data_IF_714387099357
#
_entry.id   IF_714387099357
#
_cell.length_a   1.000
_cell.length_b   1.000
_cell.length_c   1.000
_cell.angle_alpha   90.00
_cell.angle_beta   90.00
_cell.angle_gamma   90.00
#
_symmetry.space_group_name_H-M   'P 1'
#
loop_
_entity.id
_entity.type
_entity.pdbx_description
1 polymer ?
#
# COMPACT_ATOMS: atom_id res chain seq x y z
N UNK A 1 -11.13 50.10 -68.94
CA UNK A 1 -10.38 50.81 -67.35
C UNK A 1 -11.87 51.74 -66.40
N UNK A 2 -11.30 51.35 -65.57
CA UNK A 2 -12.38 51.75 -64.20
C UNK A 2 -11.35 51.30 -63.09
N UNK A 3 -10.71 51.81 -62.12
CA UNK A 3 -10.24 51.32 -61.45
C UNK A 3 -10.08 52.92 -60.60
N UNK A 4 -10.38 52.67 -59.17
CA UNK A 4 -9.71 53.66 -58.26
C UNK A 4 -10.18 54.98 -57.50
N UNK A 5 -11.81 54.84 -57.42
CA UNK A 5 -12.11 56.00 -56.65
C UNK A 5 -12.74 55.56 -55.55
N UNK A 6 -12.76 53.76 -55.45
CA UNK A 6 -13.76 53.43 -53.89
C UNK A 6 -12.41 53.54 -52.66
N UNK A 7 -11.30 53.65 -52.64
CA UNK A 7 -10.19 53.58 -51.64
C UNK A 7 -10.06 54.10 -50.64
N UNK A 8 -10.24 55.60 -51.22
CA UNK A 8 -10.51 56.54 -49.48
C UNK A 8 -10.83 56.94 -48.53
N UNK A 9 -12.53 56.48 -49.00
CA UNK A 9 -13.29 56.79 -47.92
C UNK A 9 -13.81 55.12 -46.72
N UNK A 10 -13.06 54.41 -47.72
CA UNK A 10 -12.73 53.24 -46.97
C UNK A 10 -11.19 53.08 -46.09
N UNK A 11 -10.64 53.77 -46.48
CA UNK A 11 -9.42 53.72 -45.45
C UNK A 11 -9.80 54.93 -44.20
N UNK A 12 -10.35 55.41 -44.27
CA UNK A 12 -11.21 57.38 -43.22
C UNK A 12 -11.82 56.13 -42.52
N UNK A 13 -13.24 55.63 -42.85
CA UNK A 13 -13.61 54.18 -41.85
C UNK A 13 -12.78 53.53 -40.95
N UNK A 14 -11.88 52.81 -41.52
CA UNK A 14 -10.71 51.52 -40.93
C UNK A 14 -10.21 52.39 -40.12
N UNK A 15 -9.96 54.08 -40.42
CA UNK A 15 -8.78 54.72 -39.37
C UNK A 15 -9.86 54.97 -38.16
N UNK A 16 -11.06 55.14 -38.39
CA UNK A 16 -12.52 55.86 -37.38
C UNK A 16 -12.52 54.44 -36.68
N UNK A 17 -12.30 53.35 -37.19
CA UNK A 17 -12.65 52.17 -36.26
C UNK A 17 -11.07 51.50 -35.32
N UNK A 18 -10.27 51.65 -35.72
CA UNK A 18 -9.25 51.18 -35.73
C UNK A 18 -8.71 52.27 -34.32
N UNK A 19 -9.33 53.82 -34.19
CA UNK A 19 -9.39 54.90 -32.92
C UNK A 19 -10.06 54.40 -32.23
N UNK A 20 -11.52 54.41 -32.72
CA UNK A 20 -12.65 53.78 -31.88
C UNK A 20 -12.08 52.72 -30.89
N UNK A 21 -11.49 51.54 -31.14
CA UNK A 21 -10.96 50.01 -30.69
C UNK A 21 -9.59 50.77 -29.74
N UNK A 22 -8.61 51.24 -30.66
CA UNK A 22 -7.67 51.99 -29.07
C UNK A 22 -8.41 52.76 -28.38
N UNK A 23 -9.29 53.51 -28.03
CA UNK A 23 -9.55 54.40 -27.24
C UNK A 23 -10.84 53.71 -26.21
N UNK A 24 -11.64 52.38 -26.69
CA UNK A 24 -12.19 51.18 -26.13
C UNK A 24 -11.19 50.49 -25.00
N UNK A 25 -9.78 50.28 -25.99
CA UNK A 25 -8.75 48.95 -25.63
C UNK A 25 -8.24 50.07 -23.92
N UNK A 26 -8.20 51.43 -24.30
CA UNK A 26 -7.52 52.54 -23.40
C UNK A 26 -8.52 52.51 -22.13
N UNK A 27 -9.60 52.60 -22.16
CA UNK A 27 -11.00 52.78 -20.93
C UNK A 27 -10.69 51.40 -20.23
N UNK A 28 -10.72 50.35 -21.11
CA UNK A 28 -10.97 48.83 -20.55
C UNK A 28 -9.62 49.03 -19.25
N UNK A 29 -8.19 49.45 -20.05
CA UNK A 29 -7.16 49.26 -19.36
C UNK A 29 -7.15 49.93 -17.94
N UNK A 30 -7.51 51.50 -18.08
CA UNK A 30 -7.82 52.19 -17.18
C UNK A 30 -8.30 51.69 -15.79
N UNK A 31 -10.21 50.91 -16.63
CA UNK A 31 -10.95 50.42 -15.50
C UNK A 31 -10.34 49.01 -14.97
N UNK A 32 -9.47 48.18 -15.65
CA UNK A 32 -8.60 47.28 -14.98
C UNK A 32 -7.18 47.70 -14.26
N UNK A 33 -6.53 48.67 -14.28
CA UNK A 33 -5.94 49.66 -13.22
C UNK A 33 -6.71 49.70 -11.88
N UNK A 34 -8.27 50.77 -12.27
CA UNK A 34 -8.32 51.11 -11.02
C UNK A 34 -8.76 49.72 -10.16
N UNK A 35 -9.36 48.69 -10.91
CA UNK A 35 -9.50 47.41 -10.44
C UNK A 35 -8.24 47.04 -9.54
N UNK A 36 -7.56 46.94 -9.85
CA UNK A 36 -6.23 46.48 -9.60
C UNK A 36 -5.85 47.43 -8.39
N UNK A 37 -5.77 48.17 -7.86
CA UNK A 37 -5.73 49.49 -6.98
C UNK A 37 -6.42 49.09 -6.12
N UNK A 38 -7.88 49.00 -6.29
CA UNK A 38 -8.68 49.02 -5.28
C UNK A 38 -8.43 47.21 -4.71
N UNK A 39 -8.46 46.35 -5.38
CA UNK A 39 -7.75 45.02 -5.04
C UNK A 39 -6.26 44.92 -3.86
N UNK A 40 -5.78 45.73 -4.65
CA UNK A 40 -4.30 46.11 -3.75
C UNK A 40 -4.94 46.89 -2.01
N UNK A 41 -5.76 47.81 -2.51
CA UNK A 41 -5.84 48.68 -0.76
C UNK A 41 -6.77 47.84 -0.03
N UNK A 42 -7.57 46.65 -0.48
CA UNK A 42 -8.58 45.33 0.22
C UNK A 42 -7.52 44.56 0.57
N UNK A 43 -6.97 44.07 -0.57
CA UNK A 43 -5.57 43.12 0.55
C UNK A 43 -4.72 43.76 1.20
N UNK A 44 -4.50 44.83 1.49
CA UNK A 44 -3.53 45.78 2.46
C UNK A 44 -4.70 45.93 3.54
N UNK A 45 -5.64 46.62 3.79
CA UNK A 45 -6.64 46.83 4.98
C UNK A 45 -6.67 45.56 5.22
N UNK A 46 -6.80 44.24 4.37
CA UNK A 46 -7.31 43.07 5.44
C UNK A 46 -6.02 42.21 6.36
N UNK A 47 -4.31 42.73 5.27
CA UNK A 47 -3.31 42.02 6.47
C UNK A 47 -3.32 42.82 7.47
N UNK A 48 -3.43 44.17 7.44
CA UNK A 48 -3.40 45.05 8.27
C UNK A 48 -4.81 44.81 9.45
N UNK A 49 -5.99 44.27 9.41
CA UNK A 49 -6.93 43.64 10.12
C UNK A 49 -6.62 42.69 10.89
N UNK A 50 -6.03 41.93 9.74
CA UNK A 50 -5.23 40.67 10.41
C UNK A 50 -4.14 40.92 11.80
N UNK A 51 -3.69 41.54 11.24
CA UNK A 51 -2.17 41.93 12.45
C UNK A 51 -2.48 42.76 13.74
N UNK A 52 -3.63 43.43 13.70
CA UNK A 52 -4.57 44.05 14.74
C UNK A 52 -5.62 42.67 15.43
N UNK A 53 -5.62 41.74 15.22
CA UNK A 53 -6.33 40.92 15.75
C UNK A 53 -5.77 39.94 15.62
N UNK A 54 -4.56 39.27 15.72
CA UNK A 54 -3.51 38.20 16.69
C UNK A 54 -3.03 38.91 17.43
N UNK A 55 -2.63 40.36 17.18
CA UNK A 55 -2.18 40.90 18.50
C UNK A 55 -2.79 41.29 19.71
N UNK A 56 -4.60 41.22 19.45
CA UNK A 56 -5.19 42.01 20.43
C UNK A 56 -4.98 41.11 21.49
N UNK A 57 -5.18 41.47 22.95
CA UNK A 57 -5.94 40.81 24.21
C UNK A 57 -6.76 39.39 23.95
N UNK A 58 -7.76 40.03 22.99
CA UNK A 58 -9.24 39.19 22.98
C UNK A 58 -8.46 37.67 22.21
N UNK A 59 -7.48 37.57 21.46
CA UNK A 59 -6.98 36.53 20.54
C UNK A 59 -5.87 36.14 21.90
N UNK A 60 -4.90 36.61 22.69
CA UNK A 60 -4.39 36.43 23.91
C UNK A 60 -5.05 35.50 24.37
N UNK A 61 -5.85 36.12 25.15
CA UNK A 61 -7.24 35.27 26.05
C UNK A 61 -7.87 34.35 25.70
N UNK A 62 -8.38 33.75 24.15
CA UNK A 62 -8.62 32.78 23.51
C UNK A 62 -7.42 31.59 23.98
N UNK A 63 -6.28 32.03 23.01
CA UNK A 63 -5.19 31.06 22.99
C UNK A 63 -4.95 30.50 24.63
N UNK A 64 -4.90 31.47 25.56
CA UNK A 64 -4.65 30.75 26.80
C UNK A 64 -5.74 29.89 26.82
N UNK A 65 -7.29 29.97 27.14
CA UNK A 65 -8.90 28.95 26.72
C UNK A 65 -7.99 27.82 26.53
N UNK A 66 -8.08 28.10 25.24
CA UNK A 66 -7.99 26.57 24.20
C UNK A 66 -6.50 25.86 24.48
N UNK A 67 -5.84 26.35 25.88
CA UNK A 67 -4.37 25.64 25.23
C UNK A 67 -3.68 24.43 25.37
N UNK A 68 -4.81 23.68 26.58
CA UNK A 68 -4.26 22.68 27.12
C UNK A 68 -4.68 21.16 26.00
N UNK A 69 -5.63 21.88 25.51
CA UNK A 69 -6.50 21.22 24.51
C UNK A 69 -5.64 21.21 23.10
N UNK A 70 -5.26 22.13 22.59
CA UNK A 70 -3.77 22.17 21.46
C UNK A 70 -3.17 21.51 21.50
N UNK A 71 -2.52 21.26 23.14
CA UNK A 71 -1.40 20.53 23.80
C UNK A 71 -1.83 19.26 23.57
N UNK A 72 -2.78 18.58 23.97
CA UNK A 72 -3.01 17.58 24.19
C UNK A 72 -3.56 16.95 22.51
N UNK A 73 -4.40 17.69 21.31
CA UNK A 73 -4.07 17.30 20.58
C UNK A 73 -2.50 17.53 19.57
N UNK A 74 -1.77 18.26 20.10
CA UNK A 74 -0.38 18.06 19.07
C UNK A 74 0.07 16.89 19.99
N UNK A 75 0.01 16.19 21.13
CA UNK A 75 0.98 15.12 21.78
C UNK A 75 0.55 13.68 21.30
N UNK A 76 -0.88 13.83 20.92
CA UNK A 76 -1.84 12.77 20.15
C UNK A 76 -1.41 12.53 18.78
N UNK A 77 -0.86 13.69 17.84
CA UNK A 77 -0.48 14.05 16.60
C UNK A 77 1.04 13.17 16.70
N UNK A 78 1.85 13.66 17.48
CA UNK A 78 3.29 13.35 17.56
C UNK A 78 3.15 11.70 18.04
N UNK A 79 2.40 11.04 18.92
CA UNK A 79 2.63 10.11 18.93
C UNK A 79 1.87 8.87 17.81
N UNK A 80 0.94 9.58 17.17
CA UNK A 80 0.43 8.73 15.91
C UNK A 80 1.67 8.72 14.83
N UNK A 81 2.22 9.79 14.66
CA UNK A 81 2.95 9.90 13.84
C UNK A 81 4.08 8.92 13.86
N UNK A 82 4.43 8.92 15.57
CA UNK A 82 5.83 7.87 16.02
C UNK A 82 5.26 6.62 15.34
N UNK A 83 3.80 6.10 15.54
CA UNK A 83 3.34 4.67 15.25
C UNK A 83 3.19 4.82 14.30
N UNK A 84 3.23 5.64 12.86
CA UNK A 84 3.07 5.53 11.58
C UNK A 84 4.43 5.20 11.15
N UNK A 85 5.65 5.41 11.62
CA UNK A 85 6.95 5.26 10.88
C UNK A 85 7.33 3.41 12.10
N UNK A 86 6.87 2.68 13.05
CA UNK A 86 7.35 1.63 13.98
C UNK A 86 7.58 0.47 13.14
N UNK A 87 7.22 0.34 12.15
CA UNK A 87 7.48 -0.53 10.93
C UNK A 87 8.88 -1.13 10.48
N UNK A 88 8.93 0.67 9.84
CA UNK A 88 9.73 0.66 8.88
C UNK A 88 11.49 -0.36 9.38
N UNK A 89 11.93 -1.04 10.53
CA UNK A 89 12.96 -1.69 10.71
C UNK A 89 12.71 -2.71 9.76
N UNK A 90 11.38 -3.21 9.44
CA UNK A 90 11.32 -4.43 9.87
C UNK A 90 10.93 -5.13 8.03
N UNK A 91 10.56 -3.14 7.39
CA UNK A 91 10.08 -4.07 6.57
C UNK A 91 11.37 -3.21 5.16
N UNK A 92 12.18 -2.58 5.76
CA UNK A 92 13.24 -2.23 4.99
C UNK A 92 14.91 -2.93 5.43
N UNK A 93 15.00 -4.39 5.29
CA UNK A 93 15.98 -5.39 5.16
C UNK A 93 16.00 -4.93 3.72
N UNK A 94 17.24 -3.89 3.46
CA UNK A 94 18.37 -3.94 2.26
C UNK A 94 18.81 -5.20 1.58
N UNK A 95 18.36 -5.46 0.67
CA UNK A 95 19.14 -6.46 -0.05
C UNK A 95 20.31 -5.80 -0.60
N UNK A 96 21.60 -6.81 -0.10
CA UNK A 96 22.97 -6.01 -0.93
C UNK A 96 22.85 -5.57 -2.91
N UNK A 97 22.13 -4.50 -3.14
CA UNK A 97 21.94 -3.95 -4.38
C UNK A 97 23.17 -3.46 -4.59
N UNK A 98 23.92 -2.70 -3.81
CA UNK A 98 24.99 -1.89 -3.91
C UNK A 98 25.99 -2.66 -4.81
N UNK A 99 26.03 -4.15 -4.42
CA UNK A 99 27.51 -4.69 -4.87
C UNK A 99 26.88 -5.50 -6.12
N UNK A 100 25.73 -5.03 -7.06
CA UNK A 100 25.83 -5.30 -8.40
C UNK A 100 25.48 -4.36 -9.77
N UNK A 101 26.29 -4.17 -10.50
CA UNK A 101 25.91 -2.79 -11.38
C UNK A 101 25.33 -3.74 -12.69
N UNK A 102 23.98 -2.82 -13.54
CA UNK A 102 23.57 -3.28 -14.57
C UNK A 102 23.54 -2.46 -15.69
N UNK A 103 24.27 -3.08 -16.98
CA UNK A 103 24.95 -2.27 -17.74
C UNK A 103 23.73 -2.64 -19.09
N UNK A 104 23.37 -1.59 -19.75
CA UNK A 104 22.69 -2.19 -21.39
C UNK A 104 24.55 -2.16 -22.43
N UNK A 105 24.81 -3.26 -22.84
CA UNK A 105 25.61 -3.09 -24.29
C UNK A 105 24.71 -3.30 -25.91
N UNK A 106 23.27 -3.21 -25.57
CA UNK A 106 22.99 -3.08 -27.04
C UNK A 106 23.67 -2.14 -28.15
N UNK A 107 23.73 -2.32 -29.10
CA UNK A 107 24.44 -1.33 -30.25
C UNK A 107 23.23 -0.48 -30.70
N UNK A 108 22.18 -0.54 -29.99
CA UNK A 108 21.09 0.28 -30.59
C UNK A 108 20.61 1.11 -29.60
N UNK A 109 20.07 2.06 -30.05
CA UNK A 109 19.75 3.06 -29.23
C UNK A 109 17.71 3.01 -28.86
N UNK A 110 17.61 1.99 -28.16
CA UNK A 110 15.84 1.35 -28.23
C UNK A 110 15.26 2.41 -27.24
N UNK A 111 14.52 3.19 -27.09
CA UNK A 111 13.44 4.03 -26.44
C UNK A 111 12.78 2.70 -25.51
N UNK A 112 13.30 2.77 -24.38
CA UNK A 112 12.53 1.74 -23.36
C UNK A 112 12.29 2.92 -21.68
N UNK A 113 11.01 3.22 -22.24
CA UNK A 113 10.25 4.11 -21.66
C UNK A 113 9.72 3.78 -20.54
N UNK A 114 9.13 2.45 -20.16
CA UNK A 114 8.64 1.62 -19.12
C UNK A 114 10.09 1.22 -17.74
N UNK A 115 11.82 1.02 -18.76
CA UNK A 115 12.89 0.32 -18.65
C UNK A 115 13.58 1.52 -17.24
N UNK A 116 13.18 2.57 -18.15
CA UNK A 116 13.89 3.95 -17.72
C UNK A 116 13.36 4.42 -16.36
N UNK A 117 12.38 4.21 -16.17
CA UNK A 117 11.20 4.26 -14.73
C UNK A 117 11.21 3.45 -13.64
N UNK A 118 12.79 1.90 -14.02
CA UNK A 118 12.83 1.33 -13.17
C UNK A 118 13.13 1.72 -11.71
N UNK A 119 12.79 1.13 -10.33
CA UNK A 119 13.46 1.11 -9.63
C UNK A 119 13.35 0.42 -8.55
N UNK A 120 14.53 0.04 -8.18
CA UNK A 120 14.73 -1.44 -7.23
C UNK A 120 14.68 -0.35 -5.46
N UNK A 121 13.71 -1.24 -5.10
CA UNK A 121 12.99 -1.06 -3.52
C UNK A 121 12.80 -2.22 -2.90
N UNK A 122 13.40 -2.47 -1.50
CA UNK A 122 12.93 -3.86 -0.86
C UNK A 122 11.53 -4.04 -0.80
N UNK A 123 10.43 -3.12 -0.64
CA UNK A 123 8.84 -3.80 -0.83
C UNK A 123 8.33 -3.54 -2.35
N UNK A 124 9.47 -3.38 -3.46
CA UNK A 124 9.06 -3.49 -4.58
C UNK A 124 10.35 -5.16 -5.43
N UNK A 125 8.87 -6.04 -5.78
CA UNK A 125 9.64 -7.30 -6.53
C UNK A 125 10.10 -7.16 -7.90
N UNK A 126 10.64 -6.96 -8.85
CA UNK A 126 10.49 -6.58 -10.19
C UNK A 126 10.63 -8.53 -10.65
N UNK A 127 10.01 -9.00 -11.69
CA UNK A 127 8.98 -10.20 -11.61
C UNK A 127 8.48 -10.55 -12.90
N UNK A 128 8.59 -11.87 -13.45
CA UNK A 128 8.10 -12.21 -15.01
C UNK A 128 6.20 -11.42 -14.71
N UNK A 129 5.76 -11.61 -15.84
CA UNK A 129 4.52 -11.33 -16.04
C UNK A 129 3.95 -12.44 -15.22
N UNK A 130 3.96 -13.77 -15.73
CA UNK A 130 3.11 -15.05 -14.70
C UNK A 130 2.91 -15.22 -13.34
N UNK A 131 4.51 -14.45 -12.55
CA UNK A 131 4.49 -14.02 -11.14
C UNK A 131 3.58 -12.85 -10.80
N UNK A 132 3.77 -12.06 -11.66
CA UNK A 132 2.76 -11.10 -11.37
C UNK A 132 1.27 -11.15 -11.44
N UNK A 133 1.04 -12.35 -12.11
CA UNK A 133 -0.66 -12.38 -12.75
C UNK A 133 -1.35 -13.54 -11.47
N UNK A 134 -0.07 -14.64 -10.85
CA UNK A 134 0.12 -15.25 -9.79
C UNK A 134 -0.36 -14.47 -8.25
N UNK A 135 0.33 -13.31 -8.62
CA UNK A 135 0.44 -12.82 -6.98
C UNK A 135 -1.07 -12.10 -7.01
N UNK A 136 -1.41 -11.57 -7.93
CA UNK A 136 -3.06 -11.27 -7.71
C UNK A 136 -3.83 -12.19 -7.49
N UNK A 137 -3.46 -13.35 -7.86
CA UNK A 137 -4.93 -14.56 -7.35
C UNK A 137 -4.38 -15.30 -6.22
N UNK A 138 -3.36 -14.92 -5.60
CA UNK A 138 -2.83 -15.90 -4.39
C UNK A 138 -1.79 -14.40 -3.70
N UNK A 139 -2.42 -13.53 -2.96
CA UNK A 139 -1.60 -12.96 -2.68
C UNK A 139 -0.65 -12.70 -1.60
N UNK A 140 -1.00 -13.21 -0.58
CA UNK A 140 -0.37 -13.29 0.51
C UNK A 140 1.11 -14.66 0.27
N UNK A 141 0.45 -15.33 -0.16
CA UNK A 141 1.61 -16.58 -0.64
C UNK A 141 2.61 -16.23 -1.03
N UNK A 142 2.39 -15.05 -2.57
CA UNK A 142 3.30 -14.84 -3.03
C UNK A 142 4.18 -13.62 -2.55
N UNK A 143 3.56 -12.92 -1.53
CA UNK A 143 4.02 -12.18 -0.58
C UNK A 143 5.17 -12.76 0.30
N UNK A 144 5.02 -13.70 0.90
CA UNK A 144 5.99 -14.81 1.91
C UNK A 144 6.60 -15.55 0.87
N UNK A 145 6.76 -15.43 -0.10
CA UNK A 145 7.42 -16.19 -1.01
C UNK A 145 8.76 -15.06 -1.44
N UNK A 146 8.04 -14.23 -2.00
CA UNK A 146 9.33 -13.32 -3.00
C UNK A 146 9.49 -12.23 -1.89
N UNK A 147 9.09 -11.78 -0.70
CA UNK A 147 9.65 -11.04 -0.28
C UNK A 147 10.08 -11.42 1.30
N UNK A 148 10.20 -12.46 1.26
CA UNK A 148 10.75 -13.64 2.77
C UNK A 148 9.91 -13.78 3.78
N UNK A 149 8.78 -13.49 3.94
CA UNK A 149 8.23 -13.27 5.12
C UNK A 149 7.78 -15.11 5.57
N UNK A 150 8.44 -15.25 6.70
CA UNK A 150 8.63 -16.42 7.08
C UNK A 150 6.91 -16.65 7.95
N UNK A 151 6.30 -18.07 8.01
CA UNK A 151 5.26 -18.21 8.40
C UNK A 151 5.37 -18.64 9.73
N UNK A 152 5.62 -18.30 10.74
CA UNK A 152 5.56 -18.81 12.20
C UNK A 152 5.52 -17.74 13.40
N UNK A 153 5.59 -18.25 14.58
CA UNK A 153 4.68 -17.73 15.38
C UNK A 153 5.17 -16.41 15.58
N UNK A 154 6.88 -16.13 15.35
CA UNK A 154 7.40 -14.88 15.21
C UNK A 154 6.63 -13.88 14.61
N UNK A 155 6.64 -14.68 13.22
CA UNK A 155 5.71 -12.98 12.64
C UNK A 155 4.49 -13.09 12.35
N UNK A 156 3.49 -14.12 12.71
CA UNK A 156 2.16 -13.69 13.36
C UNK A 156 2.20 -12.76 14.67
N UNK A 157 2.94 -12.57 15.91
CA UNK A 157 2.93 -11.94 16.68
C UNK A 157 3.48 -10.48 16.43
N UNK A 158 4.09 -10.09 15.10
CA UNK A 158 4.73 -8.80 14.59
C UNK A 158 3.45 -8.39 13.95
N UNK A 159 2.90 -9.32 13.31
CA UNK A 159 2.03 -8.64 12.48
C UNK A 159 0.71 -8.38 13.28
N UNK A 160 0.17 -9.26 14.28
CA UNK A 160 -1.05 -8.77 14.92
C UNK A 160 -0.61 -7.49 16.03
N UNK A 161 0.70 -7.49 16.58
CA UNK A 161 1.17 -5.76 16.80
C UNK A 161 0.74 -4.59 16.02
N UNK A 162 0.95 -5.23 14.44
CA UNK A 162 1.16 -3.71 13.70
C UNK A 162 -0.03 -3.88 13.40
N UNK A 163 -1.54 -4.50 13.45
CA UNK A 163 -2.53 -4.63 13.25
C UNK A 163 -3.09 -3.35 14.53
N UNK A 164 -2.43 -3.99 15.79
CA UNK A 164 -3.21 -3.28 16.77
C UNK A 164 -2.65 -1.56 16.44
N UNK A 165 -1.55 -1.64 16.30
CA UNK A 165 -0.65 -0.13 16.30
C UNK A 165 -1.54 0.69 14.77
N UNK A 166 -1.75 0.17 13.86
CA UNK A 166 -2.36 1.07 13.37
C UNK A 166 -3.89 1.19 13.45
N UNK A 167 -4.46 0.12 13.97
CA UNK A 167 -6.12 0.44 14.61
C UNK A 167 -6.07 1.86 15.37
N UNK A 168 -5.25 1.67 16.71
CA UNK A 168 -4.67 2.59 16.98
C UNK A 168 -4.50 4.29 16.37
N UNK A 169 -3.75 4.18 15.62
CA UNK A 169 -3.57 5.19 14.39
C UNK A 169 -4.75 5.58 13.89
N UNK A 170 -5.90 4.69 13.34
CA UNK A 170 -6.79 4.90 12.50
C UNK A 170 -7.91 5.79 13.99
N UNK A 171 -8.05 4.78 14.85
CA UNK A 171 -9.34 5.63 15.86
C UNK A 171 -8.36 7.04 16.72
N UNK A 172 -7.56 7.11 16.65
CA UNK A 172 -6.59 8.22 16.89
C UNK A 172 -6.58 9.66 15.84
N UNK A 173 -7.14 9.34 14.94
CA UNK A 173 -7.33 10.00 13.34
C UNK A 173 -8.34 10.55 13.82
N UNK A 174 -9.10 9.64 13.66
CA UNK A 174 -11.26 10.14 14.08
C UNK A 174 -11.56 10.55 15.24
N UNK A 175 -10.64 10.54 16.10
CA UNK A 175 -10.54 11.42 17.76
C UNK A 175 -10.32 12.94 17.48
N UNK A 176 -8.63 12.75 16.44
CA UNK A 176 -8.30 13.95 16.21
C UNK A 176 -9.03 14.96 15.67
N UNK A 177 -9.77 14.48 14.63
CA UNK A 177 -10.53 14.87 13.76
C UNK A 177 -11.87 15.47 14.44
N UNK A 178 -12.22 14.59 15.23
CA UNK A 178 -14.00 15.88 16.19
C UNK A 178 -13.61 15.96 16.98
N UNK A 179 -12.07 16.11 17.83
CA UNK A 179 -11.89 17.33 18.86
C UNK A 179 -11.09 18.64 17.88
N UNK A 180 -10.49 18.59 16.68
CA UNK A 180 -10.19 19.80 15.98
C UNK A 180 -11.53 20.14 15.41
N UNK A 181 -12.55 19.70 15.03
CA UNK A 181 -13.73 20.20 14.58
C UNK A 181 -14.52 20.68 16.08
N UNK A 182 -14.32 20.37 17.09
CA UNK A 182 -15.15 20.56 18.25
C UNK A 182 -14.48 22.09 18.57
N UNK A 183 -13.14 21.90 18.32
CA UNK A 183 -12.34 23.60 18.73
C UNK A 183 -12.66 24.31 17.62
N UNK A 184 -12.84 23.58 16.27
CA UNK A 184 -13.31 24.76 15.14
C UNK A 184 -14.73 25.17 15.45
N UNK A 185 -15.67 24.91 15.93
CA UNK A 185 -17.09 25.14 16.19
C UNK A 185 -17.10 26.07 17.39
N UNK A 186 -16.30 25.83 18.62
CA UNK A 186 -15.90 26.81 19.98
C UNK A 186 -15.43 27.87 19.52
N UNK A 187 -14.30 27.86 18.28
CA UNK A 187 -13.70 29.28 18.41
C UNK A 187 -13.93 30.04 17.09
N UNK A 188 -15.50 29.06 16.27
CA UNK A 188 -16.28 30.14 15.18
C UNK A 188 -17.02 31.02 15.89
N UNK A 189 -17.11 31.34 17.07
CA UNK A 189 -18.11 32.03 17.66
C UNK A 189 -17.26 33.23 18.26
N UNK A 190 -15.96 33.34 18.43
CA UNK A 190 -14.88 34.07 19.38
C UNK A 190 -14.20 34.84 18.28
N UNK A 191 -13.40 34.11 16.80
CA UNK A 191 -12.85 34.23 15.56
C UNK A 191 -14.16 35.31 14.32
N UNK A 192 -13.41 36.32 14.30
CA UNK A 192 -14.18 36.89 12.75
C UNK A 192 -14.60 35.57 11.57
N UNK A 193 -15.29 36.20 11.16
CA UNK A 193 -15.88 35.26 10.11
C UNK A 193 -14.36 34.99 8.62
N UNK A 194 -14.36 36.79 8.07
CA UNK A 194 -13.19 36.95 7.16
C UNK A 194 -11.97 36.10 7.34
N UNK A 195 -11.63 35.87 9.27
CA UNK A 195 -10.47 35.01 9.28
C UNK A 195 -10.85 33.39 9.42
N UNK A 196 -12.26 33.12 9.41
CA UNK A 196 -12.51 31.91 9.30
C UNK A 196 -12.43 30.86 7.95
N UNK A 197 -12.92 31.72 6.90
CA UNK A 197 -12.93 31.43 5.60
C UNK A 197 -11.67 31.75 5.00
N UNK A 198 -11.07 32.79 5.16
CA UNK A 198 -10.31 33.50 4.02
C UNK A 198 -8.24 33.10 4.90
N UNK A 199 -8.48 32.99 5.94
CA UNK A 199 -6.90 33.22 6.48
C UNK A 199 -6.80 31.95 8.26
N UNK A 200 -7.35 30.77 7.64
CA UNK A 200 -7.31 29.37 8.29
C UNK A 200 -6.01 28.85 8.53
N UNK A 201 -5.42 29.20 7.40
CA UNK A 201 -4.11 28.23 7.79
C UNK A 201 -3.10 29.35 8.58
N UNK A 202 -3.67 30.48 8.52
CA UNK A 202 -2.79 31.49 9.88
C UNK A 202 -3.25 31.74 11.09
N UNK A 203 -4.76 31.39 11.29
CA UNK A 203 -5.31 31.33 12.42
C UNK A 203 -4.55 29.78 13.12
N UNK A 204 -4.61 28.79 12.42
CA UNK A 204 -3.45 27.43 13.11
C UNK A 204 -2.70 27.87 13.62
N UNK A 205 -1.47 27.88 12.67
CA UNK A 205 -0.29 28.68 12.97
C UNK A 205 0.18 29.59 14.48
N UNK A 206 -0.79 30.49 14.68
CA UNK A 206 -0.84 31.64 15.81
C UNK A 206 -1.79 31.30 16.95
N UNK A 207 -2.99 29.91 16.72
CA UNK A 207 -3.13 28.97 17.95
C UNK A 207 -1.77 28.05 18.07
N UNK A 208 -1.30 27.40 17.44
CA UNK A 208 -0.32 26.90 17.25
C UNK A 208 -1.05 24.97 17.66
N UNK A 209 -1.75 24.86 16.51
CA UNK A 209 -2.13 23.95 15.88
C UNK A 209 -1.28 23.15 14.70
N UNK A 210 -0.48 22.18 14.92
CA UNK A 210 0.10 21.20 14.35
C UNK A 210 -0.96 20.85 13.16
N UNK A 211 0.03 20.69 11.98
CA UNK A 211 -0.57 20.24 10.86
C UNK A 211 -0.58 18.82 10.78
N UNK A 212 -1.95 18.18 10.83
CA UNK A 212 -1.83 16.37 10.84
C UNK A 212 -2.38 16.56 9.12
N UNK A 213 -1.00 15.61 9.00
CA UNK A 213 -1.10 15.03 7.29
C UNK A 213 -1.67 13.64 7.69
N UNK A 214 -2.93 13.77 7.18
CA UNK A 214 -3.83 12.54 6.88
C UNK A 214 -4.01 12.01 5.64
N UNK A 215 -3.14 12.47 4.95
CA UNK A 215 -2.90 11.81 3.30
C UNK A 215 -1.68 10.94 3.37
N UNK A 216 -1.05 10.97 3.81
CA UNK A 216 0.17 10.10 4.44
C UNK A 216 0.04 8.90 4.34
N UNK A 217 0.20 7.62 3.53
CA UNK A 217 0.27 6.79 3.35
C UNK A 217 1.56 6.09 4.15
N UNK A 218 0.77 6.00 5.64
CA UNK A 218 1.48 4.83 6.52
C UNK A 218 1.65 3.58 6.52
N UNK A 219 0.56 3.24 5.84
CA UNK A 219 0.89 1.46 5.86
C UNK A 219 1.99 1.17 4.79
N UNK A 220 2.70 -0.17 4.93
CA UNK A 220 4.09 -0.41 4.72
C UNK A 220 3.05 -1.00 2.69
N UNK A 221 3.47 -1.00 1.82
CA UNK A 221 2.82 -1.64 0.66
C UNK A 221 4.00 -2.38 0.17
N UNK A 222 3.30 -3.94 -0.44
CA UNK A 222 4.29 -4.62 -1.44
C UNK A 222 3.80 -4.59 -2.74
N UNK A 223 5.47 -4.43 -3.75
CA UNK A 223 4.39 -4.06 -5.02
C UNK A 223 5.16 -5.72 -5.66
N UNK A 224 4.47 -5.97 -6.66
CA UNK A 224 5.35 -6.97 -7.76
C UNK A 224 5.07 -5.80 -8.82
N UNK A 225 6.26 -5.78 -9.53
CA UNK A 225 6.33 -5.04 -10.47
C UNK A 225 6.92 -5.94 -12.25
N UNK A 226 6.38 -5.36 -13.20
CA UNK A 226 6.55 -6.40 -14.59
C UNK A 226 7.04 -5.66 -15.61
N UNK A 227 8.33 -5.24 -16.38
CA UNK A 227 8.44 -4.84 -17.30
C UNK A 227 9.00 -5.98 -18.67
N UNK A 228 8.12 -5.66 -19.62
CA UNK A 228 8.52 -6.59 -20.94
C UNK A 228 9.93 -6.33 -21.23
N UNK A 229 10.08 -6.90 -21.88
CA UNK A 229 12.12 -7.24 -21.98
C UNK A 229 11.99 -6.20 -22.95
N UNK A 230 11.16 -5.95 -24.26
CA UNK A 230 10.99 -4.44 -24.84
C UNK A 230 11.21 -2.69 -24.17
N UNK A 231 10.66 -3.17 -22.51
CA UNK A 231 10.43 -2.03 -22.34
C UNK A 231 9.30 -0.99 -22.44
N UNK A 232 8.41 -1.32 -23.28
CA UNK A 232 7.67 -0.79 -23.32
C UNK A 232 5.82 -1.01 -23.33
N UNK A 233 5.67 -1.90 -22.23
CA UNK A 233 4.59 -2.52 -21.13
C UNK A 233 5.21 -3.10 -20.06
N UNK A 234 4.10 -2.33 -19.22
CA UNK A 234 4.49 -3.09 -17.85
C UNK A 234 3.53 -3.21 -16.90
N UNK A 235 3.59 -3.98 -15.80
CA UNK A 235 2.50 -4.55 -15.05
C UNK A 235 2.68 -4.26 -13.46
N UNK A 236 2.02 -3.77 -12.96
CA UNK A 236 1.71 -3.67 -11.41
C UNK A 236 0.93 -4.61 -10.78
N UNK A 237 1.03 -5.17 -9.44
CA UNK A 237 0.28 -5.93 -8.42
C UNK A 237 0.95 -5.39 -7.07
N UNK A 238 -0.10 -3.61 -6.51
CA UNK A 238 0.33 -3.01 -5.55
C UNK A 238 -0.56 -3.88 -3.93
N UNK A 239 0.04 -4.10 -3.15
CA UNK A 239 -0.82 -4.42 -1.97
C UNK A 239 -0.42 -3.73 -1.22
N UNK A 240 -1.49 -2.91 -0.29
CA UNK A 240 -1.08 -2.13 0.92
C UNK A 240 -2.08 -2.67 2.28
N UNK A 241 -1.17 -2.62 2.79
CA UNK A 241 -1.15 -3.17 4.46
C UNK A 241 -2.32 -2.89 5.36
N UNK A 242 -2.87 -2.27 4.88
CA UNK A 242 -4.29 -1.11 5.64
C UNK A 242 -4.60 -2.39 6.77
N UNK A 243 -5.14 -2.21 7.79
CA UNK A 243 -5.81 -2.19 8.36
C UNK A 243 -6.56 -3.87 8.17
N UNK A 244 -7.61 -3.67 7.30
CA UNK A 244 -8.18 -5.24 6.89
C UNK A 244 -7.59 -6.39 6.27
N UNK A 245 -6.50 -5.74 5.24
CA UNK A 245 -5.67 -6.69 4.50
C UNK A 245 -4.65 -7.18 5.82
N UNK A 246 -3.66 -6.53 7.00
CA UNK A 246 -3.05 -7.19 7.82
C UNK A 246 -3.82 -8.13 8.51
N UNK A 247 -5.33 -8.01 8.56
CA UNK A 247 -6.67 -8.84 9.93
C UNK A 247 -6.48 -10.02 8.95
N UNK A 248 -6.73 -10.03 7.36
CA UNK A 248 -6.68 -10.62 6.69
C UNK A 248 -5.14 -12.02 6.44
N UNK A 249 -4.39 -11.03 6.42
CA UNK A 249 -2.71 -11.81 6.34
C UNK A 249 -2.21 -12.57 7.63
N UNK A 250 -2.91 -12.24 8.97
CA UNK A 250 -2.64 -12.52 10.68
C UNK A 250 -3.18 -13.65 10.03
N UNK A 251 -4.77 -13.88 9.46
CA UNK A 251 -5.34 -14.84 9.53
C UNK A 251 -4.80 -16.44 8.61
N UNK A 252 -4.20 -16.04 7.63
CA UNK A 252 -3.33 -16.37 6.67
C UNK A 252 -2.16 -17.10 7.26
N UNK A 253 -1.58 -16.46 7.91
CA UNK A 253 -0.29 -16.79 8.35
C UNK A 253 -0.73 -17.91 9.48
N UNK A 254 -1.41 -17.21 10.48
CA UNK A 254 -2.27 -18.62 11.36
C UNK A 254 -2.46 -19.90 10.64
N UNK A 255 -3.23 -20.08 9.54
CA UNK A 255 -4.04 -20.89 9.00
C UNK A 255 -2.44 -21.67 8.26
N UNK A 256 -1.45 -21.38 8.12
CA UNK A 256 -0.41 -21.84 7.45
C UNK A 256 0.50 -22.75 8.85
N UNK A 257 0.39 -21.35 9.69
CA UNK A 257 0.97 -22.53 11.09
C UNK A 257 0.47 -23.48 11.37
N UNK A 258 -0.97 -23.43 11.37
CA UNK A 258 -2.04 -24.66 11.91
C UNK A 258 -1.78 -25.91 11.44
N UNK A 259 -1.85 -25.62 9.48
CA UNK A 259 -1.58 -26.56 8.86
C UNK A 259 -0.15 -27.12 9.14
N UNK A 260 0.57 -26.71 9.03
CA UNK A 260 1.86 -27.47 9.58
C UNK A 260 1.93 -28.26 10.38
N UNK A 261 1.25 -27.69 11.92
CA UNK A 261 0.91 -28.43 12.97
C UNK A 261 0.52 -29.40 13.06
N UNK A 262 -0.85 -29.20 12.21
CA UNK A 262 -1.69 -30.69 11.90
C UNK A 262 -0.70 -31.76 10.82
N UNK A 263 -0.02 -31.57 9.85
CA UNK A 263 0.51 -32.05 9.14
C UNK A 263 1.99 -33.11 9.96
N UNK A 264 2.95 -31.77 10.71
CA UNK A 264 3.46 -32.83 11.98
C UNK A 264 2.52 -33.73 12.76
N UNK A 265 2.02 -33.53 13.33
CA UNK A 265 0.93 -34.52 14.45
C UNK A 265 0.08 -35.37 13.39
N UNK A 266 -0.08 -35.74 12.36
CA UNK A 266 -0.42 -36.92 11.52
C UNK A 266 0.70 -37.68 11.39
N UNK A 267 1.93 -36.85 10.89
CA UNK A 267 3.44 -37.69 10.52
C UNK A 267 3.50 -38.56 12.13
N UNK A 268 3.40 -37.65 13.01
CA UNK A 268 4.00 -38.64 14.50
C UNK A 268 3.08 -39.74 14.53
N UNK A 269 1.81 -39.37 14.32
CA UNK A 269 0.98 -40.80 14.60
C UNK A 269 1.53 -42.03 13.74
N UNK A 270 2.25 -42.09 12.84
CA UNK A 270 2.62 -42.65 12.37
C UNK A 270 3.88 -44.26 12.73
N UNK A 271 3.41 -44.83 13.86
CA UNK A 271 4.15 -45.44 14.99
C UNK A 271 4.85 -46.45 13.98
N UNK A 272 6.05 -47.36 14.53
CA UNK A 272 6.52 -48.60 14.20
C UNK A 272 5.29 -49.91 14.29
N UNK A 273 4.43 -49.75 14.97
CA UNK A 273 3.24 -50.75 15.64
C UNK A 273 2.26 -50.73 14.09
N UNK A 274 1.65 -48.96 14.28
CA UNK A 274 0.83 -49.22 13.04
C UNK A 274 1.45 -49.31 11.55
N UNK A 275 3.18 -49.19 11.40
CA UNK A 275 3.33 -49.62 10.23
C UNK A 275 3.32 -50.86 10.04
N UNK A 276 3.39 -51.40 11.01
CA UNK A 276 3.89 -53.19 11.14
C UNK A 276 2.23 -53.83 11.09
N UNK A 277 1.14 -53.02 11.31
CA UNK A 277 -0.47 -53.62 11.53
C UNK A 277 -0.47 -53.23 9.88
N UNK A 278 -0.45 -52.31 9.63
CA UNK A 278 -0.51 -52.17 7.97
C UNK A 278 -0.02 -52.84 6.77
N UNK A 279 1.42 -53.61 6.97
CA UNK A 279 1.87 -54.46 6.60
C UNK A 279 1.46 -55.58 6.52
N UNK A 280 0.62 -56.23 7.65
CA UNK A 280 0.48 -57.19 8.15
C UNK A 280 -1.07 -57.20 7.49
N UNK A 281 -1.81 -56.38 7.65
CA UNK A 281 -3.31 -56.22 6.61
C UNK A 281 -3.28 -56.28 5.39
N UNK A 282 -2.05 -55.82 4.77
CA UNK A 282 -2.37 -56.00 3.24
C UNK A 282 -0.50 -56.80 3.26
N UNK A 283 -0.92 -58.33 3.58
CA UNK A 283 -0.07 -59.36 3.55
C UNK A 283 1.38 -59.18 3.34
N UNK A 284 1.96 -58.01 3.64
CA UNK A 284 3.02 -57.68 3.01
C UNK A 284 3.42 -57.98 1.62
N UNK A 285 2.20 -57.13 0.73
CA UNK A 285 2.32 -56.68 -0.48
C UNK A 285 2.04 -55.29 -0.80
N UNK A 286 2.26 -55.07 -2.04
CA UNK A 286 2.03 -53.92 -2.40
C UNK A 286 0.73 -53.95 -3.40
N UNK A 287 -0.48 -52.64 -2.48
CA UNK A 287 -1.64 -52.75 -2.95
C UNK A 287 -1.67 -52.46 -4.13
N UNK A 288 -0.52 -51.75 -4.74
CA UNK A 288 -0.94 -51.32 -6.52
C UNK A 288 -0.06 -52.05 -7.65
N UNK A 289 0.68 -52.91 -7.24
CA UNK A 289 1.19 -53.21 -8.39
C UNK A 289 1.35 -55.33 -8.12
N UNK A 290 0.93 -56.02 -6.45
CA UNK A 290 0.94 -56.72 -5.69
C UNK A 290 2.11 -57.61 -5.44
N UNK A 291 3.27 -56.83 -5.70
CA UNK A 291 4.75 -57.07 -5.58
C UNK A 291 4.77 -57.38 -4.23
N UNK A 292 5.51 -58.67 -3.71
CA UNK A 292 5.79 -59.31 -2.07
C UNK A 292 7.00 -59.55 -2.16
N UNK A 293 7.50 -59.24 -0.70
CA UNK A 293 8.71 -60.04 -0.65
C UNK A 293 9.23 -61.47 -0.48
N UNK A 294 8.24 -62.26 -0.65
CA UNK A 294 8.76 -63.80 -1.03
C UNK A 294 9.31 -63.58 -3.21
N UNK A 295 8.46 -62.61 -3.54
CA UNK A 295 8.73 -62.62 -4.76
C UNK A 295 10.13 -61.98 -5.57
N UNK A 296 10.17 -60.58 -4.71
CA UNK A 296 11.16 -60.33 -4.75
C UNK A 296 12.11 -59.63 -3.32
N UNK A 297 13.09 -60.26 -3.03
CA UNK A 297 13.84 -60.18 -1.69
C UNK A 297 14.34 -59.01 -1.58
N UNK A 298 14.93 -58.15 -2.54
CA UNK A 298 15.07 -57.01 -2.26
C UNK A 298 13.97 -55.70 -2.37
N UNK A 299 12.65 -56.08 -2.19
CA UNK A 299 11.66 -54.91 -2.27
C UNK A 299 11.54 -54.39 -1.36
N UNK A 300 11.55 -53.40 -0.79
CA UNK A 300 10.95 -52.37 0.25
C UNK A 300 10.19 -52.37 0.44
N UNK A 301 9.21 -52.34 1.15
CA UNK A 301 7.50 -52.05 1.26
C UNK A 301 7.59 -51.31 1.99
N UNK A 302 6.67 -49.76 1.73
CA UNK A 302 6.64 -48.44 2.47
C UNK A 302 5.21 -48.51 3.05
N UNK A 303 4.45 -47.54 4.19
CA UNK A 303 3.46 -46.98 4.31
C UNK A 303 3.54 -45.87 3.79
N UNK A 304 2.52 -45.53 2.96
CA UNK A 304 1.75 -44.27 2.58
C UNK A 304 0.73 -44.08 2.57
N UNK A 305 0.13 -42.57 2.63
CA UNK A 305 -1.37 -42.44 3.05
C UNK A 305 -1.88 -41.85 1.29
N UNK A 306 -3.03 -43.05 1.38
CA UNK A 306 -4.04 -42.80 0.12
C UNK A 306 -4.37 -41.48 -0.50
N UNK A 307 -5.07 -40.83 0.79
CA UNK A 307 -4.94 -39.16 0.39
C UNK A 307 -3.61 -38.51 1.17
N UNK A 308 -2.68 -38.06 0.62
CA UNK A 308 -1.65 -37.62 0.90
C UNK A 308 -2.25 -36.48 2.51
N UNK A 309 -1.05 -36.37 3.48
CA UNK A 309 -0.99 -35.76 4.87
C UNK A 309 -1.08 -34.22 4.17
N UNK A 310 -0.25 -33.70 3.11
CA UNK A 310 -0.66 -32.60 2.60
C UNK A 310 -1.54 -32.13 1.79
N UNK A 311 -2.63 -33.10 1.68
CA UNK A 311 -4.21 -32.78 1.01
C UNK A 311 -4.88 -33.01 2.36
N UNK A 312 -4.24 -33.08 3.58
CA UNK A 312 -5.72 -33.23 4.86
C UNK A 312 -5.76 -34.46 5.18
N UNK A 313 -4.57 -35.78 4.05
CA UNK A 313 -5.38 -36.77 4.83
C UNK A 313 -4.93 -37.62 6.67
N UNK A 314 -5.45 -38.13 6.98
CA UNK A 314 -5.10 -38.25 8.36
C UNK A 314 -4.80 -40.12 8.08
N UNK A 315 -3.63 -40.03 8.94
CA UNK A 315 -3.30 -41.06 9.50
C UNK A 315 -3.47 -42.27 10.65
N UNK A 316 -5.27 -42.94 9.42
CA UNK A 316 -5.71 -44.17 10.04
C UNK A 316 -5.63 -45.29 9.24
N UNK A 317 -5.79 -46.02 9.89
CA UNK A 317 -5.63 -47.45 9.25
C UNK A 317 -6.29 -47.12 7.71
N UNK A 318 -7.58 -46.72 7.88
CA UNK A 318 -8.59 -46.42 6.38
C UNK A 318 -7.94 -45.48 5.04
N UNK A 319 -7.03 -45.55 5.44
CA UNK A 319 -5.70 -44.15 4.82
C UNK A 319 -4.89 -44.59 4.48
N UNK A 320 -4.32 -45.48 5.37
CA UNK A 320 -2.89 -46.02 5.16
C UNK A 320 -3.15 -47.26 3.98
N UNK A 321 -2.20 -47.54 3.32
CA UNK A 321 -1.78 -48.24 2.15
C UNK A 321 -0.22 -48.98 1.92
N UNK A 322 -0.04 -50.20 2.21
CA UNK A 322 1.39 -50.88 1.70
C UNK A 322 1.67 -50.27 0.48
N UNK A 323 2.67 -49.94 -0.03
CA UNK A 323 3.32 -49.38 -1.33
C UNK A 323 4.78 -49.89 -1.37
N UNK A 324 5.15 -50.56 -2.65
CA UNK A 324 6.80 -50.63 -3.15
C UNK A 324 7.04 -49.76 -3.35
N UNK A 325 8.17 -49.54 -3.26
CA UNK A 325 9.36 -47.56 -3.57
C UNK A 325 8.80 -47.02 -4.12
N UNK A 326 9.22 -48.35 -5.84
CA UNK A 326 8.82 -47.90 -6.82
C UNK A 326 7.42 -46.96 -7.47
N UNK A 327 6.39 -47.65 -6.41
CA UNK A 327 4.72 -47.13 -6.68
C UNK A 327 4.85 -46.07 -5.85
N UNK A 328 5.51 -46.36 -4.69
CA UNK A 328 5.18 -44.69 -3.89
C UNK A 328 6.10 -43.67 -4.39
N UNK A 329 7.42 -44.16 -4.78
CA UNK A 329 7.53 -43.07 -5.62
C UNK A 329 7.09 -42.14 -7.00
N UNK A 330 6.39 -43.22 -7.72
CA UNK A 330 5.37 -42.78 -8.58
C UNK A 330 4.24 -41.88 -7.98
N UNK A 331 3.84 -42.58 -6.98
CA UNK A 331 2.50 -41.61 -6.65
C UNK A 331 2.99 -40.40 -5.61
N UNK A 332 4.11 -40.11 -4.93
CA UNK A 332 4.25 -39.38 -4.16
C UNK A 332 2.84 -38.03 -3.53
N UNK A 333 3.00 -37.05 -3.86
CA UNK A 333 2.11 -36.51 -3.30
C UNK A 333 0.86 -36.18 -4.44
N UNK A 334 0.17 -37.14 -5.41
CA UNK A 334 -0.68 -37.12 -5.88
C UNK A 334 -1.91 -37.55 -5.56
N UNK A 335 -3.40 -37.53 -5.57
CA UNK A 335 -4.21 -38.05 -4.91
C UNK A 335 -4.25 -39.37 -6.35
N UNK A 336 -4.41 -40.59 -5.89
CA UNK A 336 -4.67 -41.41 -6.95
C UNK A 336 -6.18 -41.32 -7.42
N UNK A 337 -6.27 -41.16 -9.08
CA UNK A 337 -7.25 -40.85 -9.33
C UNK A 337 -8.15 -42.20 -9.68
#
# INVERSE_FOLDING_TARGET
>A
MGRGKGALPACIILIAILYYLMVVLYSIAIALFIAAIICAAVYGCYRFFLSIYFSSQKFAKLKVSIRDNIRDCNELNSHIEELKHSYKPYYNQKLDADVSTFVDKSSWNYQRSELNKYKEANNIYNCSRQVCANARVQPFKYICKYFNIVCNEDSLAFHEDLVNKFSAVEQGKESYLAEREALIESVHTEVPYLIMHFSMGRLYRELGIQPFNIKDKYYPSYQFLYVSSGGNSSLECTMDFDVPTLEKFVYYIASVIEKRKSIVYQRQLMTNNLREQIKRRDEYKCICCGASLKDEPHLLLEIDHIIPVSKGGKTVPENLQTLCWRCNRSKSNKLVS
#
